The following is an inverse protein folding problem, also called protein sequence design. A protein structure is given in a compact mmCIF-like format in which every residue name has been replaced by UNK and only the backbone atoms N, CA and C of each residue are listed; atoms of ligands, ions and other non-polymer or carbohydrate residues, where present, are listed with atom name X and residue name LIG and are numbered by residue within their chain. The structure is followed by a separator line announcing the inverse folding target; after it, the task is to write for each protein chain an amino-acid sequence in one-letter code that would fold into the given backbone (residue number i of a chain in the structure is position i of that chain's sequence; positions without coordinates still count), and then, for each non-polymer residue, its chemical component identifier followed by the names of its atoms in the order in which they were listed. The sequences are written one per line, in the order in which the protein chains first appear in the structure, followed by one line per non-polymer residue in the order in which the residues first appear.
data_IF_417744646223
#
_entry.id   IF_417744646223
#
_cell.length_a   1.000
_cell.length_b   1.000
_cell.length_c   1.000
_cell.angle_alpha   90.00
_cell.angle_beta   90.00
_cell.angle_gamma   90.00
#
_symmetry.space_group_name_H-M   'P 1'
#
loop_
_entity.id
_entity.type
_entity.pdbx_description
1 polymer ?
#
# COMPACT_ATOMS: atom_id res chain seq x y z
N UNK A 1 13.08 10.63 -11.40
CA UNK A 1 13.50 10.13 -12.18
C UNK A 1 14.07 8.99 -11.61
N UNK A 2 14.88 8.72 -10.36
CA UNK A 2 15.55 6.92 -10.40
C UNK A 2 14.01 6.72 -9.88
N UNK A 3 13.16 6.61 -8.77
CA UNK A 3 12.22 6.13 -8.85
C UNK A 3 11.24 5.37 -9.62
N UNK A 4 11.63 6.29 -10.69
CA UNK A 4 10.24 5.90 -11.95
C UNK A 4 10.85 4.53 -12.82
N UNK A 5 11.64 4.09 -12.61
CA UNK A 5 12.67 2.93 -13.28
C UNK A 5 12.94 1.62 -12.57
N UNK A 6 12.22 1.80 -11.25
CA UNK A 6 11.77 0.83 -10.09
C UNK A 6 10.42 0.59 -10.32
N UNK A 7 9.38 1.21 -10.59
CA UNK A 7 8.19 1.15 -10.33
C UNK A 7 7.56 -0.46 -10.74
N UNK A 8 7.99 -0.68 -12.27
CA UNK A 8 7.50 -2.44 -13.22
C UNK A 8 8.25 -3.20 -11.36
N UNK A 9 9.07 -3.31 -10.54
CA UNK A 9 9.62 -4.06 -9.19
C UNK A 9 8.97 -3.84 -8.40
N UNK A 10 8.58 -2.76 -7.96
CA UNK A 10 7.52 -2.73 -7.00
C UNK A 10 5.93 -3.31 -6.32
N UNK A 11 6.68 -3.93 -5.45
CA UNK A 11 5.33 -4.35 -4.48
C UNK A 11 4.42 -3.61 -4.67
N UNK A 12 2.93 -4.44 -4.46
CA UNK A 12 1.71 -3.52 -4.84
C UNK A 12 1.41 -2.37 -3.90
N UNK A 13 1.55 -3.13 -2.67
CA UNK A 13 1.59 -1.94 -1.52
C UNK A 13 2.61 -0.68 -2.17
N UNK A 14 3.55 -0.86 -1.93
CA UNK A 14 4.81 0.19 -2.41
C UNK A 14 4.09 1.28 -3.37
N UNK A 15 4.10 0.72 -4.50
CA UNK A 15 3.30 1.06 -5.88
C UNK A 15 2.43 1.88 -5.50
N UNK A 16 0.71 1.23 -4.80
CA UNK A 16 -0.16 2.07 -4.08
C UNK A 16 0.17 3.38 -3.70
N UNK A 17 1.09 3.03 -2.46
CA UNK A 17 1.80 4.19 -1.59
C UNK A 17 2.41 5.14 -2.34
N UNK A 18 2.96 4.81 -3.80
CA UNK A 18 3.75 6.15 -4.84
C UNK A 18 2.73 6.62 -5.56
N UNK A 19 1.96 5.98 -5.93
CA UNK A 19 0.91 7.00 -6.19
C UNK A 19 -0.46 7.78 -6.31
N UNK A 20 -0.33 7.14 -4.10
CA UNK A 20 -1.07 8.03 -3.47
C UNK A 20 -0.98 9.04 -2.87
N UNK A 21 0.76 9.83 -3.46
CA UNK A 21 1.85 10.83 -3.25
C UNK A 21 0.75 12.42 -3.56
N UNK A 22 0.53 13.16 -2.74
CA UNK A 22 0.35 14.47 -3.55
C UNK A 22 1.28 14.97 -4.63
N UNK A 23 2.07 15.04 -4.66
CA UNK A 23 2.87 15.30 -6.19
C UNK A 23 3.12 13.97 -7.42
N UNK A 24 2.64 13.12 -6.86
CA UNK A 24 2.40 11.91 -7.82
C UNK A 24 1.71 12.34 -9.24
N UNK A 25 0.98 13.24 -9.81
CA UNK A 25 1.02 13.55 -10.84
C UNK A 25 1.32 14.60 -12.03
N UNK A 26 2.30 15.52 -11.07
CA UNK A 26 3.30 16.42 -11.45
C UNK A 26 4.77 15.68 -11.47
N UNK A 27 5.11 14.74 -10.77
CA UNK A 27 6.23 14.03 -11.15
C UNK A 27 5.88 12.96 -11.92
N UNK A 28 4.50 12.54 -12.56
CA UNK A 28 4.36 11.81 -13.45
C UNK A 28 4.56 12.19 -14.86
N UNK A 29 4.07 13.81 -14.90
CA UNK A 29 4.11 14.54 -16.08
C UNK A 29 5.12 15.23 -16.24
N UNK A 30 6.38 15.50 -15.41
CA UNK A 30 7.44 15.77 -15.58
C UNK A 30 8.54 14.62 -16.48
N UNK A 31 7.95 13.22 -15.57
CA UNK A 31 8.76 12.19 -16.37
C UNK A 31 8.31 11.95 -17.69
N UNK A 32 7.11 11.97 -18.22
CA UNK A 32 6.63 12.00 -19.61
C UNK A 32 7.05 12.98 -20.26
N UNK A 33 7.55 14.17 -20.17
CA UNK A 33 8.44 15.19 -20.91
C UNK A 33 9.75 14.91 -20.85
N UNK A 34 10.45 14.54 -19.87
CA UNK A 34 12.03 14.38 -19.79
C UNK A 34 12.04 12.96 -20.82
N UNK A 35 11.39 12.37 -21.07
CA UNK A 35 11.33 11.04 -21.90
C UNK A 35 11.07 11.10 -23.43
N UNK A 36 10.93 12.29 -23.45
CA UNK A 36 9.81 12.68 -24.60
C UNK A 36 11.21 13.38 -25.29
N UNK A 37 12.56 14.17 -24.39
CA UNK A 37 12.98 14.91 -24.98
C UNK A 37 14.85 14.14 -25.09
N UNK A 38 14.65 12.88 -24.73
CA UNK A 38 15.47 11.86 -25.21
C UNK A 38 15.44 10.26 -25.90
N UNK A 39 15.56 9.43 -25.10
CA UNK A 39 15.18 8.04 -26.09
C UNK A 39 13.89 7.65 -26.08
N UNK A 40 12.70 8.34 -25.77
CA UNK A 40 11.28 8.01 -26.19
C UNK A 40 10.84 6.45 -25.15
N UNK A 41 11.54 6.24 -23.98
CA UNK A 41 10.85 4.99 -23.19
C UNK A 41 10.04 5.68 -22.41
N UNK A 42 8.69 5.29 -23.18
CA UNK A 42 7.54 5.80 -22.25
C UNK A 42 6.88 4.71 -21.56
N UNK A 43 7.85 3.33 -21.48
CA UNK A 43 7.06 2.30 -20.58
C UNK A 43 7.09 2.35 -19.37
N UNK A 44 7.49 2.93 -18.54
CA UNK A 44 7.37 3.55 -17.18
C UNK A 44 5.93 4.31 -17.04
N UNK A 45 6.28 5.34 -17.79
CA UNK A 45 4.75 5.87 -17.93
C UNK A 45 3.27 5.58 -18.08
N UNK A 46 3.64 4.37 -19.81
CA UNK A 46 2.49 3.53 -19.90
C UNK A 46 2.02 2.89 -18.85
N UNK A 47 3.08 1.67 -17.79
CA UNK A 47 2.96 1.25 -16.77
C UNK A 47 2.19 1.36 -15.49
N UNK A 48 2.48 2.86 -15.11
CA UNK A 48 1.46 3.94 -14.45
C UNK A 48 0.05 3.89 -14.96
N UNK A 49 0.08 4.32 -16.41
CA UNK A 49 -1.17 4.76 -16.40
C UNK A 49 -1.90 3.75 -16.45
N UNK A 50 -1.59 2.35 -16.96
CA UNK A 50 -2.37 1.17 -16.76
C UNK A 50 -2.96 0.74 -15.63
N UNK A 51 -2.08 0.73 -14.77
CA UNK A 51 -2.08 0.49 -13.23
C UNK A 51 -3.31 1.52 -12.74
N UNK A 52 -3.10 2.92 -12.75
CA UNK A 52 -4.40 3.62 -12.50
C UNK A 52 -5.79 3.64 -12.83
N UNK A 53 -5.71 2.76 -14.48
CA UNK A 53 -7.06 2.14 -14.35
C UNK A 53 -7.43 1.29 -13.83
N UNK A 54 -6.48 -0.02 -13.48
CA UNK A 54 -6.41 -1.21 -13.04
C UNK A 54 -6.94 -0.40 -11.23
N UNK A 55 -6.29 0.53 -10.71
CA UNK A 55 -7.05 0.33 -9.29
C UNK A 55 -8.09 1.74 -9.51
N UNK A 56 -8.81 2.11 -10.49
CA UNK A 56 -9.58 2.73 -10.48
C UNK A 56 -11.19 2.79 -9.98
N UNK A 57 -11.24 1.39 -9.65
CA UNK A 57 -12.51 1.03 -9.49
C UNK A 57 -12.83 1.12 -7.45
N UNK A 58 -11.35 1.33 -6.79
CA UNK A 58 -11.65 1.52 -5.88
C UNK A 58 -10.14 2.89 -5.01
N UNK A 59 -10.38 3.90 -4.09
CA UNK A 59 -9.31 4.40 -3.40
C UNK A 59 -7.94 3.40 -3.84
N UNK A 60 -7.32 4.69 -4.33
CA UNK A 60 -5.55 3.60 -4.17
C UNK A 60 -4.89 3.63 -2.67
N UNK A 61 -5.62 4.22 -1.47
CA UNK A 61 -5.36 4.27 -0.49
C UNK A 61 -6.94 3.41 0.22
N UNK A 62 -7.11 2.59 0.64
CA UNK A 62 -8.24 2.20 0.88
C UNK A 62 -8.73 2.75 2.25
N UNK A 63 -9.95 2.62 3.60
CA UNK A 63 -9.76 3.31 4.78
C UNK A 63 -9.11 1.88 5.09
N UNK A 64 -8.46 1.81 6.48
CA UNK A 64 -7.35 0.72 6.99
C UNK A 64 -9.10 -0.17 7.39
N UNK A 65 -8.67 -1.47 7.55
CA UNK A 65 -9.16 -2.66 8.24
C UNK A 65 -9.53 -2.89 9.23
N UNK A 66 -8.47 -2.21 10.24
CA UNK A 66 -8.03 -2.17 11.40
C UNK A 66 -7.51 -0.77 12.12
N UNK A 67 -8.12 -0.51 13.01
CA UNK A 67 -7.90 0.69 14.05
C UNK A 67 -7.24 0.19 14.84
N UNK A 68 -6.20 1.63 15.60
CA UNK A 68 -5.81 0.90 17.22
C UNK A 68 -6.96 0.47 17.94
N UNK A 69 -7.99 0.95 18.69
CA UNK A 69 -9.58 0.62 18.85
C UNK A 69 -9.85 -0.63 18.88
N UNK A 70 -9.49 -0.93 17.70
CA UNK A 70 -9.66 -2.48 17.50
C UNK A 70 -8.59 -3.63 18.37
N UNK A 71 -7.60 -2.95 18.03
CA UNK A 71 -6.53 -4.06 18.56
C UNK A 71 -6.94 -3.70 20.34
N UNK A 72 -7.09 -2.71 20.53
CA UNK A 72 -7.62 -2.67 22.33
C UNK A 72 -8.64 -3.66 22.49
N UNK A 73 -10.09 -3.69 21.36
CA UNK A 73 -10.63 -4.73 21.71
C UNK A 73 -10.46 -5.77 21.86
N UNK A 74 -8.78 -6.54 21.03
CA UNK A 74 -8.84 -7.97 20.90
C UNK A 74 -7.78 -8.27 22.29
N UNK A 75 -7.74 -7.40 23.14
CA UNK A 75 -6.84 -7.44 24.45
C UNK A 75 -5.10 -6.95 24.26
N UNK A 76 -5.27 -6.66 23.63
CA UNK A 76 -3.72 -5.84 23.36
C UNK A 76 -3.63 -4.56 23.99
N UNK A 77 -2.61 -4.36 24.98
CA UNK A 77 -1.90 -3.41 25.71
C UNK A 77 -1.56 -1.79 24.31
N UNK A 78 -2.14 -0.91 24.34
CA UNK A 78 -1.43 0.56 23.42
C UNK A 78 -0.04 0.19 23.88
N UNK A 79 1.07 0.07 22.95
CA UNK A 79 1.77 -0.49 23.03
C UNK A 79 2.70 0.59 21.47
N UNK A 80 4.29 0.55 21.06
CA UNK A 80 5.00 1.00 20.09
C UNK A 80 5.03 0.32 18.53
N UNK A 81 4.35 -1.57 19.51
CA UNK A 81 3.78 -2.41 18.33
C UNK A 81 2.88 -1.90 17.54
N UNK A 82 2.27 -1.23 18.11
CA UNK A 82 0.60 -1.03 17.55
C UNK A 82 0.80 -0.88 15.90
N UNK A 83 1.99 0.18 16.07
CA UNK A 83 2.09 0.64 14.90
C UNK A 83 2.83 -0.14 13.37
N UNK A 84 3.55 -1.33 13.81
CA UNK A 84 3.82 -2.12 13.03
C UNK A 84 2.80 -3.16 12.92
N UNK A 85 1.90 -3.34 13.44
CA UNK A 85 0.71 -4.18 13.56
C UNK A 85 -0.40 -3.46 12.83
N UNK A 86 -0.38 -2.28 13.08
CA UNK A 86 -1.34 -1.72 12.04
C UNK A 86 -0.91 -1.54 10.67
N UNK A 87 0.57 -1.13 10.38
CA UNK A 87 1.33 -0.82 8.77
C UNK A 87 1.19 -2.54 8.40
N UNK A 88 1.45 -3.44 9.09
CA UNK A 88 1.39 -4.73 8.81
C UNK A 88 0.05 -5.26 7.84
N UNK A 89 -1.00 -4.57 8.78
CA UNK A 89 -2.40 -4.97 8.35
C UNK A 89 -2.58 -4.36 7.27
N UNK A 90 -2.70 -2.73 6.74
CA UNK A 90 -2.08 -1.56 5.58
C UNK A 90 -1.92 -2.62 4.67
N UNK A 91 -0.24 -2.85 5.14
CA UNK A 91 0.12 -3.08 3.56
C UNK A 91 -0.32 -4.83 2.84
N UNK A 92 -0.70 -5.27 3.91
CA UNK A 92 -1.77 -6.48 3.42
C UNK A 92 -2.66 -6.57 2.66
N UNK A 93 -3.60 -5.32 3.25
CA UNK A 93 -4.96 -4.63 2.37
C UNK A 93 -4.47 -4.30 1.37
N UNK A 94 -3.32 -3.32 1.13
CA UNK A 94 -2.84 -2.65 -0.16
C UNK A 94 -2.70 -3.89 -1.40
N UNK A 95 -1.73 -5.29 -0.56
CA UNK A 95 -1.86 -6.23 -1.31
C UNK A 95 -2.38 -7.36 -2.04
N UNK A 96 -3.88 -6.73 -1.35
CA UNK A 96 -4.92 -7.57 -1.75
C UNK A 96 -5.95 -8.67 -0.85
N UNK A 97 -4.41 -9.44 0.15
CA UNK A 97 -4.66 -10.65 0.77
C UNK A 97 -5.25 -10.47 1.80
N UNK A 98 -5.47 -9.13 2.33
CA UNK A 98 -6.75 -8.77 3.51
C UNK A 98 -8.13 -8.32 2.93
N UNK A 99 -9.50 -8.09 2.57
CA UNK A 99 -10.21 -7.76 2.30
C UNK A 99 -11.48 -6.83 2.55
N UNK A 100 -11.28 -7.63 3.99
CA UNK A 100 -12.46 -7.88 5.44
C UNK A 100 -11.64 -7.36 6.70
N UNK A 101 -12.64 -6.53 7.68
CA UNK A 101 -11.94 -6.30 8.81
C UNK A 101 -12.03 -7.43 9.93
N UNK A 102 -12.60 -8.60 9.56
CA UNK A 102 -12.64 -9.91 9.85
C UNK A 102 -11.72 -10.58 9.75
N UNK A 103 -11.45 -10.77 8.44
CA UNK A 103 -10.24 -11.59 7.98
C UNK A 103 -9.08 -10.91 8.55
N UNK A 104 -8.81 -9.32 8.43
CA UNK A 104 -7.38 -8.81 9.33
C UNK A 104 -7.50 -9.23 10.77
N UNK A 105 -8.82 -8.34 11.47
CA UNK A 105 -8.59 -9.26 13.30
C UNK A 105 -8.28 -10.61 13.18
N UNK A 106 -8.47 -11.06 12.18
CA UNK A 106 -8.51 -12.78 12.57
C UNK A 106 -6.99 -13.26 11.93
N UNK A 107 -6.45 -12.24 11.48
CA UNK A 107 -4.93 -12.74 10.66
C UNK A 107 -3.95 -12.11 12.18
N UNK A 108 -4.51 -10.70 12.53
CA UNK A 108 -3.48 -10.44 14.19
C UNK A 108 -3.47 -11.15 14.82
N UNK A 109 -5.27 -11.74 15.33
CA UNK A 109 -4.66 -12.84 16.29
C UNK A 109 -4.17 -13.82 16.01
N UNK A 110 -4.01 -14.70 15.03
CA UNK A 110 -3.14 -15.41 14.52
C UNK A 110 -1.94 -15.12 14.61
N UNK A 111 -0.99 -14.11 14.01
CA UNK A 111 0.14 -13.84 13.95
C UNK A 111 1.01 -13.15 14.96
N UNK A 112 -0.16 -12.60 15.58
CA UNK A 112 0.73 -11.98 17.33
C UNK A 112 0.52 -12.63 18.50
N UNK A 113 -0.28 -14.07 17.99
CA UNK A 113 -0.60 -15.15 19.07
C UNK A 113 -0.84 -14.53 19.99
N UNK A 114 -2.15 -14.10 20.16
CA UNK A 114 -2.85 -13.75 21.31
C UNK A 114 -3.75 -14.58 22.40
N UNK A 115 -2.21 -15.55 23.12
CA UNK A 115 -2.87 -16.62 23.95
C UNK A 115 -2.16 -17.58 23.04
N UNK A 116 -0.70 -17.56 23.21
CA UNK A 116 0.06 -19.55 24.19
C UNK A 116 1.44 -18.85 24.68
N UNK A 117 0.74 -18.58 26.03
CA UNK A 117 1.82 -19.15 26.70
C UNK A 117 2.03 -20.71 27.09
N UNK A 118 1.91 -21.62 26.47
CA UNK A 118 1.97 -22.73 27.11
C UNK A 118 3.21 -23.14 28.12
#
# INVERSE_FOLDING_TARGET
HMVFKDVPKMRVAKLKRFMARPTFDDELELHRVDCQGSHRMLDNYEFLLRKREEFANEPIIPAPLVRGDDLIGLGLEPSPKFSEILEAVETRQLEGSLRTREEALEWVKHEYSLGKND
#
